data_IF_857431578676
#
_entry.id   IF_857431578676
#
_cell.length_a   1.000
_cell.length_b   1.000
_cell.length_c   1.000
_cell.angle_alpha   90.00
_cell.angle_beta   90.00
_cell.angle_gamma   90.00
#
_symmetry.space_group_name_H-M   'P 1'
#
loop_
_entity.id
_entity.type
_entity.pdbx_description
1 polymer ?
#
# COMPACT_ATOMS: atom_id res chain seq x y z
N UNK A 1 -9.87 38.28 -29.25
CA UNK A 1 -9.24 38.11 -30.79
C UNK A 1 -9.70 36.28 -31.14
N UNK A 2 -10.87 36.36 -31.61
CA UNK A 2 -11.24 34.71 -31.58
C UNK A 2 -10.85 34.55 -33.15
N UNK A 3 -9.84 33.31 -33.46
CA UNK A 3 -9.78 32.87 -34.47
C UNK A 3 -10.25 31.29 -34.06
N UNK A 4 -11.43 30.77 -34.69
CA UNK A 4 -11.68 29.37 -35.01
C UNK A 4 -11.22 29.03 -36.38
N UNK A 5 -10.29 28.23 -36.52
CA UNK A 5 -10.54 27.20 -38.23
C UNK A 5 -10.14 25.85 -37.54
N UNK A 6 -10.92 25.25 -38.22
CA UNK A 6 -11.41 23.59 -38.53
C UNK A 6 -10.36 23.29 -39.09
N UNK A 7 -9.73 22.12 -38.80
CA UNK A 7 -9.12 20.87 -40.15
C UNK A 7 -9.47 19.95 -39.85
N UNK A 8 -10.74 19.55 -40.82
CA UNK A 8 -11.53 18.05 -40.94
C UNK A 8 -10.75 17.02 -42.13
N UNK A 9 -9.91 16.28 -41.82
CA UNK A 9 -9.11 15.75 -42.79
C UNK A 9 -9.64 14.46 -41.78
N UNK A 10 -10.25 13.41 -42.12
CA UNK A 10 -10.45 12.03 -42.00
C UNK A 10 -9.92 11.26 -43.13
N UNK A 11 -9.00 10.18 -42.67
CA UNK A 11 -9.01 8.75 -43.00
C UNK A 11 -8.47 7.33 -42.64
N UNK A 12 -9.59 6.84 -42.09
CA UNK A 12 -9.47 5.21 -41.05
C UNK A 12 -7.96 4.62 -42.14
N UNK A 13 -6.96 4.41 -41.46
CA UNK A 13 -5.93 3.47 -41.93
C UNK A 13 -6.02 2.09 -40.39
N UNK A 14 -7.35 0.91 -40.69
CA UNK A 14 -6.99 -0.34 -40.57
C UNK A 14 -5.88 -1.12 -40.93
N UNK A 15 -4.75 -0.75 -39.59
CA UNK A 15 -3.75 -1.92 -39.21
C UNK A 15 -3.68 -2.14 -38.07
N UNK A 16 -3.59 -3.14 -37.54
CA UNK A 16 -3.61 -3.38 -36.13
C UNK A 16 -2.37 -2.83 -35.10
N UNK A 17 -2.92 -1.94 -34.24
CA UNK A 17 -1.94 -1.62 -33.24
C UNK A 17 -2.69 -2.39 -32.12
N UNK A 18 -1.97 -3.38 -31.75
CA UNK A 18 -2.08 -3.93 -30.04
C UNK A 18 -1.54 -2.87 -29.51
N UNK A 19 -2.29 -2.26 -29.11
CA UNK A 19 -1.94 -1.30 -27.93
C UNK A 19 -1.51 -2.30 -26.49
N UNK A 20 -0.35 -2.82 -26.54
CA UNK A 20 0.00 -3.25 -25.11
C UNK A 20 -0.54 -2.47 -24.29
N UNK A 21 -1.28 -1.88 -23.62
CA UNK A 21 -1.67 -0.92 -21.92
C UNK A 21 -0.60 -1.74 -21.55
N UNK A 22 0.58 -1.01 -21.46
CA UNK A 22 1.60 -1.16 -20.24
C UNK A 22 1.00 -0.57 -19.06
N UNK A 23 0.16 -1.02 -18.51
CA UNK A 23 -0.08 0.22 -16.98
C UNK A 23 0.91 -0.24 -16.48
N UNK A 24 1.16 1.46 -16.26
CA UNK A 24 2.04 2.04 -15.08
C UNK A 24 1.51 1.45 -14.15
N UNK A 25 2.47 0.08 -13.25
CA UNK A 25 2.38 -0.27 -11.89
C UNK A 25 2.54 0.82 -10.72
N UNK A 26 1.52 1.51 -10.59
CA UNK A 26 1.57 2.33 -9.84
C UNK A 26 1.81 0.88 -8.45
N UNK A 27 3.21 0.54 -7.61
CA UNK A 27 3.59 -0.25 -7.01
C UNK A 27 2.76 -0.25 -5.92
N UNK A 28 2.08 -1.87 -5.37
CA UNK A 28 1.22 -1.71 -4.41
C UNK A 28 2.33 -1.06 -3.42
N UNK A 29 1.36 -0.30 -1.96
CA UNK A 29 2.55 -0.13 -1.06
C UNK A 29 2.95 -1.82 -0.50
N UNK A 30 4.23 -1.79 0.30
CA UNK A 30 4.63 -2.79 0.35
C UNK A 30 4.18 -3.32 2.17
N UNK A 31 3.16 -2.97 2.00
CA UNK A 31 1.70 -4.15 3.24
C UNK A 31 2.30 -5.76 2.79
N UNK A 32 2.12 -6.56 4.07
CA UNK A 32 1.76 -8.11 3.83
C UNK A 32 0.11 -8.01 2.90
N UNK A 33 0.86 -8.69 1.73
CA UNK A 33 -0.37 -9.51 1.31
C UNK A 33 -0.36 -11.30 1.83
N UNK A 34 -1.24 -11.40 1.95
CA UNK A 34 -1.56 -12.65 2.41
C UNK A 34 -1.09 -13.62 1.90
N UNK A 35 -0.35 -14.23 2.08
CA UNK A 35 0.53 -15.45 1.58
C UNK A 35 -1.02 -16.50 1.16
N UNK A 36 -0.72 -16.74 -0.63
CA UNK A 36 -1.27 -17.86 -1.14
C UNK A 36 -0.70 -18.98 -0.81
N UNK A 37 -1.16 -19.82 -0.45
CA UNK A 37 -0.35 -21.76 0.10
C UNK A 37 0.25 -22.19 -1.47
N UNK A 38 1.21 -21.44 -1.57
CA UNK A 38 2.10 -22.87 -2.58
C UNK A 38 3.15 -23.20 -2.54
N UNK A 39 3.68 -24.15 -2.41
CA UNK A 39 4.44 -24.50 -2.08
C UNK A 39 5.87 -23.95 -2.34
N UNK A 40 6.70 -24.30 -0.82
CA UNK A 40 8.01 -23.86 -0.75
C UNK A 40 9.05 -24.88 -1.73
N UNK A 41 9.79 -24.69 -2.76
CA UNK A 41 10.77 -25.48 -2.57
C UNK A 41 12.00 -24.33 -3.00
N UNK A 42 12.98 -25.25 -2.71
CA UNK A 42 14.12 -24.84 -2.35
C UNK A 42 14.97 -23.92 -3.47
N UNK A 43 15.84 -22.88 -2.61
CA UNK A 43 17.02 -22.02 -3.77
C UNK A 43 16.77 -20.92 -4.33
N UNK A 44 17.56 -20.62 -3.45
CA UNK A 44 18.21 -18.80 -3.25
C UNK A 44 17.36 -18.15 -4.84
N UNK A 45 16.78 -16.95 -3.91
CA UNK A 45 16.93 -15.27 -4.19
C UNK A 45 15.92 -14.61 -3.23
N UNK A 46 16.68 -13.27 -3.07
CA UNK A 46 16.28 -12.64 -2.48
C UNK A 46 16.06 -12.42 -1.01
N UNK A 47 16.98 -11.99 -0.11
CA UNK A 47 16.98 -12.01 1.94
C UNK A 47 15.22 -11.25 1.69
N UNK A 48 15.33 -10.30 1.18
CA UNK A 48 14.26 -8.72 1.66
C UNK A 48 12.90 -9.49 1.57
N UNK A 49 12.28 -10.35 0.63
CA UNK A 49 11.09 -11.02 0.24
C UNK A 49 11.00 -12.40 0.82
N UNK A 50 11.99 -13.48 1.36
CA UNK A 50 12.22 -14.15 2.68
C UNK A 50 11.50 -13.85 3.90
N UNK A 51 12.44 -12.32 4.28
CA UNK A 51 12.57 -11.64 5.50
C UNK A 51 11.24 -11.28 5.61
N UNK A 52 10.75 -10.46 5.03
CA UNK A 52 8.91 -9.97 5.34
C UNK A 52 7.90 -10.90 5.26
N UNK A 53 8.31 -12.17 4.54
CA UNK A 53 7.14 -13.67 4.91
C UNK A 53 7.50 -14.23 5.82
N UNK A 54 8.73 -13.99 6.59
CA UNK A 54 9.08 -14.23 8.21
C UNK A 54 8.48 -13.47 9.23
N UNK A 55 8.73 -12.26 8.53
CA UNK A 55 7.56 -11.23 9.94
C UNK A 55 6.00 -11.11 9.48
N UNK A 56 5.88 -11.26 8.51
CA UNK A 56 4.41 -11.80 8.54
C UNK A 56 4.14 -12.67 9.53
N UNK A 57 4.74 -13.93 9.51
CA UNK A 57 4.70 -15.01 9.79
C UNK A 57 4.55 -14.55 11.85
N UNK A 58 5.69 -14.09 11.95
CA UNK A 58 6.24 -14.09 13.45
C UNK A 58 4.69 -13.03 13.54
N UNK A 59 4.11 -12.15 13.39
CA UNK A 59 3.20 -11.62 13.07
C UNK A 59 1.86 -11.80 13.57
N UNK A 60 1.81 -13.15 12.68
CA UNK A 60 0.31 -13.59 12.46
C UNK A 60 0.24 -14.74 13.80
N UNK A 61 1.53 -15.19 14.13
CA UNK A 61 0.85 -16.37 15.23
C UNK A 61 1.19 -15.21 16.60
N UNK A 62 1.20 -14.30 16.79
CA UNK A 62 0.98 -13.73 17.78
C UNK A 62 -0.56 -12.76 17.91
N UNK A 63 -0.92 -11.96 16.66
CA UNK A 63 -2.08 -11.43 15.96
C UNK A 63 -2.29 -12.02 14.46
N UNK A 64 -3.35 -13.12 15.23
CA UNK A 64 -3.89 -13.83 13.94
C UNK A 64 -4.88 -12.92 13.27
N UNK A 65 -4.73 -12.74 11.96
CA UNK A 65 -5.22 -11.65 11.20
C UNK A 65 -5.79 -12.88 9.80
N UNK A 66 -6.62 -12.59 9.30
CA UNK A 66 -7.34 -13.28 8.66
C UNK A 66 -7.34 -12.25 7.03
N UNK A 67 -6.88 -13.06 6.10
CA UNK A 67 -6.56 -12.48 5.31
C UNK A 67 -7.38 -11.58 4.36
N UNK A 68 -8.74 -11.59 4.41
CA UNK A 68 -9.66 -10.21 4.22
C UNK A 68 -9.59 -9.15 4.70
N UNK A 69 -8.80 -8.59 5.81
CA UNK A 69 -8.39 -7.37 6.77
C UNK A 69 -7.43 -6.90 6.01
N UNK A 70 -6.49 -7.53 5.53
CA UNK A 70 -5.35 -6.87 4.58
C UNK A 70 -6.00 -6.47 3.34
N UNK A 71 -6.16 -7.40 2.42
CA UNK A 71 -7.14 -7.32 1.25
C UNK A 71 -8.34 -6.16 1.18
N UNK A 72 -9.16 -5.92 2.17
CA UNK A 72 -9.87 -4.81 1.79
C UNK A 72 -9.44 -3.04 2.44
N UNK A 73 -7.97 -3.58 3.66
CA UNK A 73 -6.58 -2.74 3.65
C UNK A 73 -6.72 -2.25 2.56
N UNK A 74 -6.27 -2.97 1.19
CA UNK A 74 -4.94 -2.48 0.17
C UNK A 74 -6.24 -2.23 -0.81
N UNK A 75 -7.74 -2.79 -0.91
CA UNK A 75 -8.54 -2.25 -1.65
C UNK A 75 -9.35 -1.53 -1.60
N UNK A 76 -9.70 -0.64 -0.32
CA UNK A 76 -10.89 0.30 0.25
C UNK A 76 -10.24 1.33 1.09
N UNK A 77 -8.58 0.71 2.07
CA UNK A 77 -8.26 2.11 2.45
C UNK A 77 -8.70 1.20 3.84
N UNK A 78 -9.51 0.71 4.18
CA UNK A 78 -10.09 0.42 6.01
C UNK A 78 -10.14 -1.22 6.05
N UNK A 79 -10.06 -1.30 7.23
CA UNK A 79 -10.10 -2.55 7.38
C UNK A 79 -11.77 -2.80 7.34
N UNK A 80 -12.30 -4.32 7.29
CA UNK A 80 -14.03 -4.42 7.27
C UNK A 80 -14.49 -4.21 8.98
N UNK A 81 -14.03 -4.62 9.64
CA UNK A 81 -14.77 -4.34 10.92
C UNK A 81 -13.53 -2.89 12.01
N UNK A 82 -13.38 -2.25 12.22
CA UNK A 82 -13.01 -1.29 12.45
C UNK A 82 -13.13 -1.71 14.31
N UNK A 83 -13.80 -2.40 14.87
CA UNK A 83 -14.07 -2.80 16.13
C UNK A 83 -12.86 -3.43 16.81
N UNK A 84 -12.25 -4.36 15.45
CA UNK A 84 -11.62 -5.67 16.24
C UNK A 84 -9.70 -4.97 16.37
N UNK A 85 -9.44 -5.42 17.23
CA UNK A 85 -8.17 -4.19 17.62
C UNK A 85 -6.76 -5.49 17.37
N UNK A 86 -7.36 -6.66 17.12
CA UNK A 86 -6.25 -7.78 16.92
C UNK A 86 -5.91 -7.31 15.72
N UNK A 87 -6.06 -6.90 14.38
CA UNK A 87 -5.93 -6.79 12.67
C UNK A 87 -5.23 -5.09 12.93
N UNK A 88 -5.27 -4.70 13.54
CA UNK A 88 -4.35 -3.15 13.73
C UNK A 88 -3.24 -3.46 14.88
N UNK A 89 -3.11 -4.17 15.61
CA UNK A 89 -1.72 -4.88 16.17
C UNK A 89 -1.29 -5.51 15.61
N UNK A 90 -2.07 -6.53 14.43
CA UNK A 90 -1.27 -7.35 13.13
C UNK A 90 -0.15 -5.85 12.70
N UNK A 91 -0.92 -4.70 11.79
CA UNK A 91 -0.22 -3.69 11.43
C UNK A 91 0.71 -3.42 12.38
N UNK A 92 0.91 -3.20 13.48
CA UNK A 92 2.13 -2.23 14.15
C UNK A 92 2.89 -3.53 14.61
N UNK A 93 2.92 -4.64 14.65
CA UNK A 93 3.97 -5.54 14.72
C UNK A 93 4.41 -5.84 13.23
N UNK A 94 3.58 -5.97 12.38
CA UNK A 94 4.60 -5.70 10.97
C UNK A 94 5.65 -4.35 10.96
N UNK A 95 5.03 -3.20 11.13
CA UNK A 95 5.67 -2.15 11.01
C UNK A 95 6.99 -1.64 11.88
N UNK A 96 6.62 -2.61 13.00
CA UNK A 96 7.87 -2.37 13.70
C UNK A 96 9.36 -3.71 13.22
N UNK A 97 8.59 -4.43 13.34
CA UNK A 97 10.23 -5.74 12.26
C UNK A 97 10.39 -5.04 11.05
N UNK A 98 9.72 -4.63 10.09
CA UNK A 98 10.11 -4.33 9.07
C UNK A 98 11.02 -2.49 9.19
N UNK A 99 10.51 -1.81 10.89
CA UNK A 99 11.80 -0.51 11.42
C UNK A 99 10.91 1.03 10.70
N UNK A 100 9.67 0.75 10.39
CA UNK A 100 8.90 1.80 10.15
C UNK A 100 8.62 2.90 11.26
N UNK A 101 7.48 1.45 12.35
CA UNK A 101 7.39 2.44 13.25
C UNK A 101 8.09 2.08 14.06
N UNK A 102 8.50 3.05 15.44
CA UNK A 102 9.73 3.13 16.09
C UNK A 102 8.60 3.17 17.50
N UNK A 103 9.29 3.16 18.51
CA UNK A 103 8.91 3.78 20.18
C UNK A 103 8.35 4.98 19.99
N UNK A 104 7.17 5.04 21.22
CA UNK A 104 6.73 6.03 21.22
C UNK A 104 6.26 6.64 19.99
N UNK A 105 5.17 5.87 19.14
CA UNK A 105 4.35 6.19 18.06
C UNK A 105 5.31 7.08 17.09
N UNK A 106 6.80 6.93 16.89
CA UNK A 106 7.51 7.99 16.22
C UNK A 106 7.69 6.92 14.47
N UNK A 107 7.80 7.21 13.53
CA UNK A 107 7.95 6.95 12.12
C UNK A 107 9.16 6.98 11.83
N UNK A 108 9.85 5.95 11.18
CA UNK A 108 11.29 5.72 10.56
C UNK A 108 11.07 6.39 8.88
N UNK A 109 11.08 7.53 8.74
CA UNK A 109 10.89 8.27 6.97
C UNK A 109 11.71 7.74 6.31
N UNK A 110 12.76 7.46 6.27
CA UNK A 110 13.72 7.14 5.47
C UNK A 110 13.39 6.05 5.13
N UNK A 111 13.15 4.42 5.90
CA UNK A 111 12.83 2.97 5.95
C UNK A 111 11.66 3.04 5.29
N UNK A 112 10.68 4.42 5.81
CA UNK A 112 9.16 4.25 5.03
C UNK A 112 9.61 4.09 3.66
N UNK A 113 9.99 5.67 3.03
CA UNK A 113 10.34 6.22 1.68
C UNK A 113 11.56 4.94 0.95
N UNK A 114 12.11 4.39 1.29
CA UNK A 114 13.28 3.20 1.36
C UNK A 114 12.42 1.84 0.48
N UNK A 115 11.01 1.63 1.63
CA UNK A 115 10.35 0.64 1.50
C UNK A 115 9.17 0.84 0.61
N UNK A 116 9.37 2.03 0.32
CA UNK A 116 7.92 2.34 -0.75
C UNK A 116 6.93 2.26 -0.06
N UNK A 117 6.81 2.05 1.38
CA UNK A 117 5.61 2.23 1.99
C UNK A 117 5.22 3.60 2.43
N UNK A 118 5.58 5.16 1.97
CA UNK A 118 5.21 6.11 1.13
C UNK A 118 5.86 6.26 0.28
N UNK A 119 5.30 7.31 -0.83
CA UNK A 119 6.22 8.13 -1.53
C UNK A 119 6.48 9.16 -1.39
N UNK A 120 6.40 10.27 -0.51
CA UNK A 120 6.80 11.38 -0.26
C UNK A 120 7.32 11.04 2.08
N UNK A 121 7.83 12.27 2.45
CA UNK A 121 8.01 12.30 3.46
C UNK A 121 6.76 13.42 3.89
N UNK A 122 6.04 13.81 2.71
CA UNK A 122 4.43 14.24 2.76
C UNK A 122 3.75 13.92 3.15
N UNK A 123 3.34 12.93 2.67
CA UNK A 123 2.38 11.91 2.53
C UNK A 123 2.74 11.27 4.27
N UNK A 124 3.59 11.20 5.23
CA UNK A 124 4.01 10.46 6.16
C UNK A 124 3.26 12.33 6.81
N UNK A 125 4.24 13.26 6.45
CA UNK A 125 3.18 14.06 7.54
C UNK A 125 2.22 14.73 7.57
N UNK A 126 1.41 14.55 6.52
CA UNK A 126 -0.29 14.93 6.24
C UNK A 126 -1.04 13.67 6.91
N UNK A 127 -0.56 12.57 7.12
CA UNK A 127 -0.98 11.36 7.59
C UNK A 127 -0.72 11.46 9.35
N UNK A 128 0.19 11.80 9.76
CA UNK A 128 -0.01 11.55 11.20
C UNK A 128 -0.26 12.16 12.35
N UNK A 129 -1.04 13.82 12.13
CA UNK A 129 -2.17 14.56 12.64
C UNK A 129 -3.55 13.42 12.40
N UNK A 130 -3.74 12.51 11.69
CA UNK A 130 -5.18 11.60 11.51
C UNK A 130 -5.06 10.40 12.20
N UNK A 131 -3.43 10.54 13.53
CA UNK A 131 -3.71 9.31 14.06
C UNK A 131 -4.41 9.33 15.15
N UNK A 132 -5.00 8.74 15.01
CA UNK A 132 -6.20 8.56 16.51
C UNK A 132 -6.24 7.02 16.67
N UNK A 133 -6.68 7.13 18.03
CA UNK A 133 -6.82 6.17 19.03
C UNK A 133 -5.65 6.28 20.19
N UNK A 134 -6.34 5.44 21.52
CA UNK A 134 -5.82 5.04 22.76
C UNK A 134 -4.98 4.37 22.73
N UNK A 135 -4.47 3.60 22.08
CA UNK A 135 -3.60 2.53 21.97
C UNK A 135 -2.28 2.23 20.43
N UNK A 136 -1.62 1.99 21.24
CA UNK A 136 -0.20 2.15 19.98
C UNK A 136 -0.78 1.09 18.56
N UNK A 137 -1.77 0.40 18.80
CA UNK A 137 -2.03 -0.61 17.67
C UNK A 137 -3.02 0.03 16.85
N UNK A 138 -3.58 0.95 17.44
CA UNK A 138 -4.87 1.87 16.64
C UNK A 138 -4.21 2.89 16.30
N UNK A 139 -3.64 4.02 16.80
CA UNK A 139 -2.40 4.74 16.06
C UNK A 139 -1.26 4.47 15.03
N UNK A 140 -0.85 3.04 15.07
CA UNK A 140 -0.53 2.88 13.91
C UNK A 140 -1.06 1.87 12.58
N UNK A 141 -2.37 1.36 13.04
CA UNK A 141 -3.31 1.39 11.97
C UNK A 141 -3.90 2.71 11.66
N UNK A 142 -4.07 3.60 12.01
CA UNK A 142 -4.83 4.80 11.87
C UNK A 142 -3.62 5.45 10.50
N UNK A 143 -2.21 5.69 10.73
CA UNK A 143 -1.44 6.13 9.86
C UNK A 143 -1.10 5.60 8.65
N UNK A 144 -0.90 4.45 8.55
CA UNK A 144 -1.71 2.61 7.33
C UNK A 144 -2.55 3.31 6.85
N UNK A 145 -3.75 3.45 7.52
CA UNK A 145 -5.16 3.66 6.82
C UNK A 145 -4.77 4.98 5.95
N UNK A 146 -4.65 5.92 6.32
CA UNK A 146 -4.54 7.45 5.51
C UNK A 146 -3.66 7.19 4.74
N UNK A 147 -2.20 7.15 4.84
CA UNK A 147 -1.44 6.26 3.48
C UNK A 147 -1.73 5.17 2.85
N UNK A 148 -2.40 4.62 2.94
CA UNK A 148 -3.15 3.57 2.02
C UNK A 148 -3.92 4.18 1.42
N UNK A 149 -4.97 4.98 1.61
CA UNK A 149 -6.39 5.75 1.25
C UNK A 149 -6.01 6.90 0.10
N UNK A 150 -4.55 7.70 0.49
CA UNK A 150 -3.94 8.34 0.13
C UNK A 150 -3.30 7.57 -1.64
N UNK A 151 -2.34 6.83 -1.42
CA UNK A 151 -2.31 5.88 -2.85
C UNK A 151 -3.40 5.37 -3.65
N UNK A 152 -4.57 5.00 -2.78
CA UNK A 152 -5.45 4.72 -3.89
C UNK A 152 -5.93 6.40 -4.64
N UNK A 153 -6.32 7.32 -3.59
CA UNK A 153 -6.88 8.30 -4.75
C UNK A 153 -5.93 9.08 -5.63
N UNK A 154 -4.58 9.13 -4.95
CA UNK A 154 -3.48 9.71 -5.96
C UNK A 154 -3.42 8.78 -7.48
N UNK A 155 -3.59 7.49 -6.87
CA UNK A 155 -3.64 6.41 -8.32
C UNK A 155 -5.00 6.32 -9.17
N UNK A 156 -5.94 7.45 -8.65
CA UNK A 156 -7.08 7.03 -9.42
C UNK A 156 -6.97 8.96 -10.05
N UNK A 157 -6.27 9.59 -9.66
CA UNK A 157 -5.98 11.38 -10.39
C UNK A 157 -5.25 11.09 -11.78
N UNK A 158 -4.54 9.75 -11.90
CA UNK A 158 -3.79 9.64 -13.37
C UNK A 158 -4.68 9.05 -14.14
N UNK A 159 -5.87 8.30 -13.92
CA UNK A 159 -6.84 7.72 -15.26
C UNK A 159 -7.93 8.76 -15.80
N UNK A 160 -7.73 9.93 -15.60
CA UNK A 160 -8.70 11.47 -16.07
C UNK A 160 -8.10 12.13 -16.32
N UNK A 161 -6.89 11.89 -16.89
CA UNK A 161 -6.14 13.51 -17.53
C UNK A 161 -5.48 12.97 -19.01
#
# INVERSE_FOLDING_TARGET
MYKKLIILIGFVFLSGFLIETTYGLASPLPLPRPLDTQNFDTGKSNSSSSDLKQIYSKCNETFKILPEYLNELNETGSFPDEAEKVPMCFIKCYLENIGIWLRNNTVNRERAIELQWADTNDDIDECLPEIMGDTECEKAYYLTRCIVTRALVDGRGHDNR
#
